data_IF_260281824861
#
_entry.id   IF_260281824861
#
_cell.length_a   1.000
_cell.length_b   1.000
_cell.length_c   1.000
_cell.angle_alpha   90.00
_cell.angle_beta   90.00
_cell.angle_gamma   90.00
#
_symmetry.space_group_name_H-M   'P 1'
#
loop_
_entity.id
_entity.type
_entity.pdbx_description
1 polymer ?
#
# COMPACT_ATOMS: atom_id res chain seq x y z
N UNK A 1 2.00 3.71 -71.55
CA UNK A 1 1.28 3.49 -71.90
C UNK A 1 0.12 3.95 -70.73
N UNK A 2 -0.75 4.84 -71.08
CA UNK A 2 -1.26 5.72 -70.54
C UNK A 2 -2.66 5.03 -69.91
N UNK A 3 -3.34 5.37 -68.68
CA UNK A 3 -4.43 4.80 -68.42
C UNK A 3 -4.91 5.80 -67.55
N UNK A 4 -5.55 6.98 -68.19
CA UNK A 4 -6.38 7.77 -67.30
C UNK A 4 -7.44 7.56 -67.07
N UNK A 5 -8.24 7.44 -66.28
CA UNK A 5 -9.98 7.14 -66.05
C UNK A 5 -10.94 8.10 -65.07
N UNK A 6 -11.52 8.85 -65.40
CA UNK A 6 -11.82 9.94 -64.79
C UNK A 6 -13.30 9.70 -64.24
N UNK A 7 -13.75 10.04 -63.14
CA UNK A 7 -15.37 10.58 -62.68
C UNK A 7 -16.32 9.49 -61.93
N UNK A 8 -16.89 9.62 -60.41
CA UNK A 8 -17.73 10.51 -60.79
C UNK A 8 -18.16 11.13 -59.44
N UNK A 9 -18.30 12.21 -59.35
CA UNK A 9 -19.65 12.90 -58.05
C UNK A 9 -20.69 12.43 -57.91
N UNK A 10 -21.03 11.86 -56.79
CA UNK A 10 -22.35 11.94 -56.30
C UNK A 10 -22.67 12.74 -54.90
N UNK A 11 -23.79 13.40 -54.83
CA UNK A 11 -24.33 14.31 -53.98
C UNK A 11 -24.46 13.52 -52.42
N UNK A 12 -23.88 15.07 -51.18
CA UNK A 12 -24.51 14.61 -50.08
C UNK A 12 -26.30 14.75 -50.01
N UNK A 13 -26.64 14.11 -49.39
CA UNK A 13 -27.44 14.97 -48.48
C UNK A 13 -27.64 14.66 -46.56
N UNK A 14 -27.53 16.17 -45.99
CA UNK A 14 -27.27 16.22 -44.67
C UNK A 14 -28.89 15.59 -43.82
N UNK A 15 -28.35 15.41 -42.36
CA UNK A 15 -28.70 15.41 -41.38
C UNK A 15 -29.71 14.07 -40.78
N UNK A 16 -29.37 13.72 -40.03
CA UNK A 16 -29.84 12.25 -39.40
C UNK A 16 -29.57 12.02 -37.67
N UNK A 17 -29.42 13.26 -36.72
CA UNK A 17 -28.62 13.24 -35.37
C UNK A 17 -30.14 12.66 -34.89
N UNK A 18 -30.11 11.54 -34.25
CA UNK A 18 -30.77 11.06 -32.91
C UNK A 18 -30.62 9.77 -32.36
N UNK A 19 -30.62 9.65 -31.18
CA UNK A 19 -29.70 9.00 -30.29
C UNK A 19 -29.98 7.48 -29.32
N UNK A 20 -29.36 7.43 -28.34
CA UNK A 20 -29.89 6.37 -27.18
C UNK A 20 -30.25 4.82 -27.69
N UNK A 21 -29.54 4.19 -27.54
CA UNK A 21 -29.43 2.97 -27.36
C UNK A 21 -28.51 2.30 -26.08
N UNK A 22 -29.22 3.13 -24.85
CA UNK A 22 -28.28 2.13 -23.19
C UNK A 22 -28.31 1.04 -23.79
N UNK A 23 -27.11 -0.18 -23.67
CA UNK A 23 -26.97 -1.49 -23.42
C UNK A 23 -26.65 -1.31 -22.33
N UNK A 24 -26.55 -1.24 -21.26
CA UNK A 24 -26.60 -1.53 -19.47
C UNK A 24 -26.87 -2.64 -19.68
N UNK A 25 -26.01 -3.80 -20.04
CA UNK A 25 -25.74 -5.40 -19.30
C UNK A 25 -25.88 -5.33 -17.74
N UNK A 26 -27.51 -5.58 -17.31
CA UNK A 26 -27.44 -6.70 -16.12
C UNK A 26 -26.56 -6.85 -15.40
N UNK A 27 -25.75 -6.38 -14.68
CA UNK A 27 -25.01 -7.06 -13.50
C UNK A 27 -25.41 -6.88 -12.61
N UNK A 28 -26.33 -8.14 -11.76
CA UNK A 28 -27.21 -7.95 -10.50
C UNK A 28 -25.83 -8.15 -9.47
N UNK A 29 -25.78 -6.66 -9.35
CA UNK A 29 -25.02 -6.66 -7.58
C UNK A 29 -25.71 -7.06 -6.44
N UNK A 30 -25.17 -8.33 -5.93
CA UNK A 30 -25.65 -8.74 -5.04
C UNK A 30 -25.07 -7.87 -4.25
N UNK A 31 -25.66 -6.19 -3.82
CA UNK A 31 -25.13 -5.63 -2.63
C UNK A 31 -24.05 -6.11 -1.70
N UNK A 32 -22.82 -5.92 -1.31
CA UNK A 32 -22.05 -6.66 -0.58
C UNK A 32 -22.78 -5.86 1.12
N UNK A 33 -23.29 -6.50 2.03
CA UNK A 33 -24.27 -6.42 3.01
C UNK A 33 -23.28 -4.74 4.07
N UNK A 34 -21.69 -4.93 4.07
CA UNK A 34 -20.77 -3.87 4.17
C UNK A 34 -21.35 -2.13 3.55
N UNK A 35 -21.42 -2.26 1.92
CA UNK A 35 -21.55 -1.14 0.60
C UNK A 35 -22.62 -0.40 1.54
N UNK A 36 -23.02 -0.39 2.33
CA UNK A 36 -24.38 0.50 3.31
C UNK A 36 -23.65 0.77 3.99
N UNK A 37 -22.24 0.78 4.52
CA UNK A 37 -21.61 1.67 5.59
C UNK A 37 -20.22 2.38 4.73
N UNK A 38 -20.49 2.37 3.47
CA UNK A 38 -19.29 2.96 2.82
C UNK A 38 -19.89 4.00 1.66
N UNK A 39 -20.12 5.81 1.93
CA UNK A 39 -20.13 6.60 0.94
C UNK A 39 -19.62 5.97 -0.25
N UNK A 40 -19.89 5.41 -0.98
CA UNK A 40 -19.44 4.80 -2.23
C UNK A 40 -19.62 6.45 -3.58
N UNK A 41 -17.94 6.86 -3.72
CA UNK A 41 -18.24 7.93 -4.32
C UNK A 41 -17.99 7.18 -6.18
N UNK A 42 -18.78 6.57 -6.26
CA UNK A 42 -18.39 5.39 -7.76
C UNK A 42 -19.35 6.90 -8.33
N UNK A 43 -20.38 7.75 -8.12
CA UNK A 43 -20.99 7.96 -9.43
C UNK A 43 -20.72 9.58 -9.63
N UNK A 44 -19.22 9.66 -8.50
CA UNK A 44 -18.33 11.26 -9.06
C UNK A 44 -17.24 10.71 -10.02
N UNK A 45 -17.16 11.85 -10.44
CA UNK A 45 -15.85 11.87 -11.49
C UNK A 45 -14.82 11.81 -10.81
N UNK A 46 -13.85 11.09 -11.74
CA UNK A 46 -12.69 10.84 -10.76
C UNK A 46 -11.53 11.78 -10.93
N UNK A 47 -11.10 12.49 -9.59
CA UNK A 47 -10.43 13.54 -8.72
C UNK A 47 -9.50 14.00 -10.30
N UNK A 48 -8.44 12.69 -11.09
CA UNK A 48 -7.65 13.10 -11.65
C UNK A 48 -7.64 11.43 -12.80
N UNK A 49 -5.95 11.57 -13.20
CA UNK A 49 -5.79 10.66 -14.18
C UNK A 49 -5.48 9.52 -13.36
N UNK A 50 -5.01 8.01 -13.91
CA UNK A 50 -4.77 7.20 -13.42
C UNK A 50 -3.49 7.58 -12.69
N UNK A 51 -2.63 8.04 -13.66
CA UNK A 51 -0.68 8.44 -13.33
C UNK A 51 -0.76 9.49 -11.87
N UNK A 52 -1.72 10.10 -12.30
CA UNK A 52 -1.57 11.23 -10.93
C UNK A 52 -2.03 10.42 -9.70
N UNK A 53 -3.26 10.00 -10.01
CA UNK A 53 -3.92 9.08 -8.75
C UNK A 53 -2.78 7.77 -8.36
N UNK A 54 -1.90 7.52 -8.60
CA UNK A 54 -1.04 6.58 -8.20
C UNK A 54 0.00 7.24 -7.49
N UNK A 55 0.45 8.36 -8.26
CA UNK A 55 1.38 9.11 -7.76
C UNK A 55 1.50 9.21 -6.54
N UNK A 56 -0.10 10.21 -6.32
CA UNK A 56 -0.97 10.60 -4.92
C UNK A 56 -1.01 9.47 -3.93
N UNK A 57 -1.05 8.19 -4.38
CA UNK A 57 -1.08 6.84 -3.66
C UNK A 57 0.60 6.81 -3.15
N UNK A 58 0.81 7.20 -3.62
CA UNK A 58 2.57 6.69 -3.35
C UNK A 58 3.26 7.43 -2.73
N UNK A 59 2.59 8.64 -2.89
CA UNK A 59 2.78 10.03 -1.78
C UNK A 59 2.32 9.61 -0.18
N UNK A 60 1.05 9.21 -0.38
CA UNK A 60 0.03 8.79 1.00
C UNK A 60 1.16 7.79 1.78
N UNK A 61 1.29 6.29 0.44
CA UNK A 61 2.07 5.40 1.54
C UNK A 61 3.01 5.81 1.76
N UNK A 62 4.35 6.46 1.16
CA UNK A 62 5.00 7.00 1.48
C UNK A 62 5.44 7.93 2.93
N UNK A 63 4.58 8.98 3.01
CA UNK A 63 4.47 9.60 4.77
C UNK A 63 3.85 9.16 5.12
N UNK A 64 3.15 8.22 5.42
CA UNK A 64 2.58 7.45 6.34
C UNK A 64 2.91 5.65 6.90
N UNK A 65 4.11 5.28 6.14
CA UNK A 65 4.54 4.15 6.53
C UNK A 65 5.26 4.12 7.20
N UNK A 66 5.05 2.95 8.52
CA UNK A 66 5.63 2.62 10.00
C UNK A 66 6.97 1.99 9.48
N UNK A 67 7.77 2.57 10.20
CA UNK A 67 9.32 2.81 10.43
C UNK A 67 9.36 0.82 11.24
N UNK A 68 10.06 0.46 10.35
CA UNK A 68 10.07 -1.19 10.93
C UNK A 68 11.27 -1.28 12.04
N UNK A 69 11.61 -1.68 12.93
CA UNK A 69 12.64 -2.08 13.72
C UNK A 69 12.54 -3.62 14.63
N UNK A 70 14.14 -4.04 14.99
CA UNK A 70 14.33 -5.38 15.39
C UNK A 70 13.66 -4.84 17.37
N UNK A 71 13.55 -5.83 17.70
CA UNK A 71 13.99 -6.29 19.56
C UNK A 71 15.17 -6.90 19.82
N UNK A 72 16.42 -6.55 19.53
CA UNK A 72 17.80 -7.73 20.13
C UNK A 72 17.85 -7.77 21.13
N UNK A 73 18.17 -9.40 21.63
CA UNK A 73 18.63 -9.72 23.04
C UNK A 73 19.76 -10.29 22.50
N UNK A 74 20.72 -9.11 24.03
CA UNK A 74 22.09 -9.69 23.93
C UNK A 74 22.39 -10.64 25.26
N UNK A 75 22.96 -11.71 24.73
CA UNK A 75 23.60 -12.30 25.95
C UNK A 75 25.16 -12.39 26.27
N UNK A 76 25.14 -12.41 27.72
CA UNK A 76 26.49 -11.72 28.49
C UNK A 76 26.80 -10.30 28.02
N UNK A 77 27.99 -9.67 28.18
CA UNK A 77 28.52 -9.07 27.71
C UNK A 77 28.85 -8.58 26.63
N UNK A 78 27.80 -8.20 25.54
CA UNK A 78 28.70 -8.41 23.61
C UNK A 78 29.31 -9.85 23.61
N UNK A 79 28.80 -11.17 23.90
CA UNK A 79 29.25 -12.18 23.57
C UNK A 79 28.39 -12.79 22.29
N UNK A 80 26.86 -12.80 22.48
CA UNK A 80 26.03 -13.18 21.43
C UNK A 80 24.67 -12.20 21.48
N UNK A 81 24.22 -12.40 20.19
CA UNK A 81 22.88 -11.54 20.19
C UNK A 81 22.07 -12.34 19.19
N UNK A 82 20.29 -12.18 19.17
CA UNK A 82 19.16 -12.65 18.59
C UNK A 82 18.40 -11.44 18.51
N UNK A 83 18.11 -11.91 17.47
CA UNK A 83 16.52 -11.14 17.29
C UNK A 83 15.50 -12.05 18.02
N UNK A 84 14.63 -11.18 18.95
CA UNK A 84 13.52 -11.88 19.46
C UNK A 84 11.86 -11.81 19.37
N UNK A 85 12.29 -10.29 18.31
CA UNK A 85 10.90 -9.76 17.42
C UNK A 85 11.23 -9.13 16.60
N UNK A 86 9.61 -8.34 15.92
CA UNK A 86 10.07 -7.61 14.87
C UNK A 86 8.97 -6.34 15.46
N UNK A 87 9.15 -5.37 15.15
CA UNK A 87 7.88 -4.53 15.14
C UNK A 87 7.64 -2.95 14.15
N UNK A 88 6.69 -2.58 13.89
CA UNK A 88 6.11 -1.54 13.23
C UNK A 88 6.30 -0.21 14.32
N UNK A 89 6.84 1.00 13.95
CA UNK A 89 6.43 2.12 14.15
C UNK A 89 5.46 3.17 13.67
N UNK A 90 4.31 3.11 14.45
CA UNK A 90 3.62 4.17 13.57
C UNK A 90 3.58 5.73 14.47
N UNK A 91 2.86 6.78 13.87
CA UNK A 91 3.05 8.19 14.52
C UNK A 91 2.49 8.31 16.43
N UNK A 92 1.87 7.51 16.44
CA UNK A 92 1.44 7.65 17.99
C UNK A 92 1.69 6.47 18.44
N UNK A 93 2.06 4.92 18.20
CA UNK A 93 2.34 3.89 18.76
C UNK A 93 3.48 2.97 17.74
N UNK A 94 3.87 1.92 18.40
CA UNK A 94 4.35 0.54 18.06
C UNK A 94 3.56 -0.64 18.02
N UNK A 95 3.69 -1.53 17.23
CA UNK A 95 2.94 -2.80 17.18
C UNK A 95 4.23 -4.23 17.15
N UNK A 96 4.15 -5.57 17.54
CA UNK A 96 5.30 -5.93 17.45
C UNK A 96 4.82 -7.40 17.82
N UNK A 97 5.37 -8.54 16.99
CA UNK A 97 5.44 -9.81 17.27
C UNK A 97 6.87 -10.69 17.46
N UNK A 98 7.04 -11.17 18.76
CA UNK A 98 8.02 -12.17 19.13
C UNK A 98 7.84 -12.94 17.59
N UNK A 99 9.45 -13.58 17.47
CA UNK A 99 10.03 -14.17 16.97
C UNK A 99 9.16 -15.95 16.59
N UNK A 100 9.44 -16.17 17.78
CA UNK A 100 8.78 -17.23 18.39
C UNK A 100 7.06 -17.49 18.23
N UNK A 101 6.69 -16.28 17.92
CA UNK A 101 5.43 -16.10 18.07
C UNK A 101 4.23 -15.71 19.13
N UNK A 102 5.28 -16.14 20.14
CA UNK A 102 4.55 -16.42 21.40
C UNK A 102 3.26 -15.29 22.13
N UNK A 103 4.30 -13.85 21.42
CA UNK A 103 3.59 -12.39 21.83
C UNK A 103 3.35 -11.50 20.47
N UNK A 104 2.18 -10.72 20.68
CA UNK A 104 2.12 -9.52 20.06
C UNK A 104 1.65 -8.67 21.08
N UNK A 105 2.15 -7.32 20.55
CA UNK A 105 1.42 -6.59 21.55
C UNK A 105 1.40 -5.12 21.03
N UNK A 106 0.88 -4.53 21.44
CA UNK A 106 1.38 -2.74 20.88
C UNK A 106 1.75 -1.89 22.09
N UNK A 107 2.42 -1.16 21.90
CA UNK A 107 3.01 -0.33 23.18
C UNK A 107 2.94 1.54 22.88
N UNK A 108 3.01 2.43 23.16
CA UNK A 108 3.25 3.46 23.21
C UNK A 108 4.30 3.93 22.37
N UNK A 109 5.46 3.42 22.72
CA UNK A 109 6.99 3.82 22.02
C UNK A 109 7.86 2.09 22.05
N UNK A 110 8.35 2.24 20.88
CA UNK A 110 9.39 1.07 20.54
C UNK A 110 9.91 0.64 21.73
N UNK A 111 10.84 1.22 22.31
CA UNK A 111 11.94 1.03 23.88
C UNK A 111 11.28 0.61 24.97
N UNK A 112 9.69 0.73 25.00
CA UNK A 112 9.09 0.10 25.86
C UNK A 112 8.84 -1.48 25.88
N UNK A 113 9.07 -1.75 24.35
CA UNK A 113 8.78 -3.35 24.05
C UNK A 113 10.29 -3.74 24.51
N UNK A 114 11.09 -3.30 24.48
CA UNK A 114 12.40 -3.80 24.77
C UNK A 114 12.38 -4.25 26.33
N UNK A 115 11.72 -4.11 26.98
CA UNK A 115 11.88 -3.67 28.36
C UNK A 115 11.11 -5.69 28.73
N UNK A 116 10.37 -5.90 27.69
CA UNK A 116 9.27 -7.01 27.98
C UNK A 116 10.02 -8.42 27.57
N UNK A 117 11.44 -7.82 26.89
CA UNK A 117 12.31 -9.11 26.32
C UNK A 117 13.72 -9.43 27.14
N UNK A 118 13.63 -8.72 28.44
CA UNK A 118 14.40 -8.57 29.05
C UNK A 118 14.55 -9.84 30.04
N UNK A 119 15.74 -10.34 30.80
CA UNK A 119 15.39 -11.96 31.49
C UNK A 119 16.75 -11.92 32.23
N UNK A 120 16.13 -11.80 33.58
CA UNK A 120 16.94 -11.43 34.80
C UNK A 120 18.43 -10.46 34.68
N UNK A 121 19.27 -10.93 35.67
CA UNK A 121 19.93 -9.86 35.09
C UNK A 121 21.64 -9.94 34.01
N UNK A 122 21.36 -11.03 33.30
CA UNK A 122 22.01 -11.66 31.93
C UNK A 122 21.90 -11.07 30.52
N UNK A 123 20.38 -10.86 30.23
CA UNK A 123 20.10 -10.77 29.58
C UNK A 123 19.66 -8.98 28.90
N UNK A 124 20.39 -8.67 28.44
CA UNK A 124 19.70 -7.22 28.11
C UNK A 124 19.18 -7.45 26.73
N UNK A 125 17.98 -6.35 26.35
CA UNK A 125 17.12 -6.30 25.00
C UNK A 125 17.28 -4.92 24.46
N UNK A 126 17.29 -4.17 23.42
CA UNK A 126 17.37 -2.90 23.36
C UNK A 126 16.59 -3.40 21.53
N UNK A 127 16.13 -2.06 21.01
CA UNK A 127 15.53 -1.48 19.80
C UNK A 127 16.86 -1.34 18.72
N UNK A 128 17.14 -2.10 17.91
CA UNK A 128 17.50 -1.56 16.68
C UNK A 128 16.63 -1.12 15.80
N UNK A 129 16.77 -0.28 14.66
CA UNK A 129 16.64 0.33 13.77
C UNK A 129 16.93 -0.31 12.22
N UNK A 130 16.77 -0.95 11.15
CA UNK A 130 17.80 -1.39 10.34
C UNK A 130 17.48 -0.63 9.53
N UNK A 131 19.13 -0.41 8.30
CA UNK A 131 19.80 0.54 7.87
C UNK A 131 18.63 0.17 6.51
N UNK A 132 17.65 1.28 6.14
CA UNK A 132 17.43 1.46 4.92
C UNK A 132 18.08 1.24 4.06
N UNK A 133 18.44 0.10 4.03
CA UNK A 133 19.09 0.13 2.51
C UNK A 133 18.80 0.16 1.21
N UNK A 134 18.20 1.31 0.74
CA UNK A 134 17.94 1.74 -0.47
C UNK A 134 18.50 1.32 -1.08
N UNK A 135 18.60 0.25 -2.42
CA UNK A 135 19.32 -0.31 -3.39
C UNK A 135 20.95 -0.67 -2.65
N UNK A 136 20.40 -1.97 -2.78
CA UNK A 136 21.91 -2.62 -2.97
C UNK A 136 22.16 -2.81 -4.67
N UNK A 137 22.50 -1.58 -4.99
CA UNK A 137 22.83 -1.44 -6.30
C UNK A 137 23.98 -2.78 -6.91
N UNK A 138 23.43 -3.82 -7.66
CA UNK A 138 24.12 -4.99 -8.04
C UNK A 138 25.36 -4.16 -9.20
N UNK A 139 26.35 -4.49 -8.51
CA UNK A 139 27.79 -4.55 -9.57
C UNK A 139 27.63 -5.91 -10.25
#
# INVERSE_FOLDING_TARGET
MTGTSTGREFEEPATGESPDAGRNGRNGSLAHPLDAHVVDPTDMPPLCGESEFAELMSGMVTDTAPRVFAVVREYGERVDASVAAWGMAFEDHAELVAVDGTVRMRVPEPEQAARRFRFGSHIAARVVWPVSNGARELD
#
